data_IF_035986222431
#
_entry.id   IF_035986222431
#
_cell.length_a   1.000
_cell.length_b   1.000
_cell.length_c   1.000
_cell.angle_alpha   90.00
_cell.angle_beta   90.00
_cell.angle_gamma   90.00
#
_symmetry.space_group_name_H-M   'P 1'
#
loop_
_entity.id
_entity.type
_entity.pdbx_description
1 polymer ?
#
# COMPACT_ATOMS: atom_id res chain seq x y z
N UNK A 1 12.18 12.11 -6.97
CA UNK A 1 12.76 10.63 -7.59
C UNK A 1 11.74 10.38 -9.28
N UNK A 2 11.56 10.62 -9.81
CA UNK A 2 10.34 10.16 -10.79
C UNK A 2 10.66 8.95 -11.45
N UNK A 3 11.74 8.43 -11.68
CA UNK A 3 11.96 6.97 -12.34
C UNK A 3 11.89 5.73 -10.64
N UNK A 4 11.09 5.88 -10.06
CA UNK A 4 10.59 4.68 -8.66
C UNK A 4 9.28 4.60 -9.17
N UNK A 5 9.07 3.42 -8.84
CA UNK A 5 7.34 2.50 -8.38
C UNK A 5 7.86 2.43 -7.20
N UNK A 6 7.02 2.72 -5.89
CA UNK A 6 6.74 2.42 -4.75
C UNK A 6 5.67 1.24 -4.93
N UNK A 7 6.32 -0.13 -3.43
CA UNK A 7 5.49 -0.62 -3.18
C UNK A 7 5.52 -0.55 -1.81
N UNK A 8 4.03 -0.71 -1.11
CA UNK A 8 3.64 -0.85 0.40
C UNK A 8 3.18 -2.30 0.25
N UNK A 9 4.14 -3.31 0.68
CA UNK A 9 3.64 -4.57 1.19
C UNK A 9 2.74 -4.63 2.47
N UNK A 10 1.78 -4.53 2.47
CA UNK A 10 1.07 -5.44 3.73
C UNK A 10 0.85 -6.62 4.35
N UNK A 11 2.64 -7.10 4.51
CA UNK A 11 2.79 -8.45 5.08
C UNK A 11 3.29 -8.53 6.34
N UNK A 12 2.64 -7.88 7.35
CA UNK A 12 3.49 -7.33 8.68
C UNK A 12 3.12 -8.30 9.62
N UNK A 13 3.69 -9.03 10.22
CA UNK A 13 3.25 -9.54 11.51
C UNK A 13 2.35 -9.02 12.85
N UNK A 14 1.89 -9.41 12.69
CA UNK A 14 0.37 -8.59 13.59
C UNK A 14 0.38 -9.14 14.76
N UNK A 15 1.15 -10.39 15.46
CA UNK A 15 0.95 -11.00 16.72
C UNK A 15 0.63 -9.91 17.65
N UNK A 16 1.86 -9.39 17.78
CA UNK A 16 1.87 -8.14 19.02
C UNK A 16 0.72 -6.73 18.97
N UNK A 17 0.16 -6.99 17.68
CA UNK A 17 -0.79 -5.51 17.88
C UNK A 17 -2.67 -6.25 17.43
N UNK A 18 -2.81 -7.58 17.24
CA UNK A 18 -3.73 -8.04 17.16
C UNK A 18 -5.12 -7.63 17.45
N UNK A 19 -5.41 -7.25 19.02
CA UNK A 19 -6.65 -6.60 19.06
C UNK A 19 -6.75 -4.92 18.83
N UNK A 20 -5.77 -4.28 18.10
CA UNK A 20 -6.16 -3.26 17.24
C UNK A 20 -6.54 -3.65 15.62
N UNK A 21 -5.64 -4.59 15.27
CA UNK A 21 -5.40 -5.27 13.65
C UNK A 21 -6.84 -5.79 13.68
N UNK A 22 -7.54 -6.55 14.40
CA UNK A 22 -8.53 -7.81 14.65
C UNK A 22 -9.49 -7.61 12.93
N UNK A 23 -9.61 -5.90 12.76
CA UNK A 23 -11.10 -5.64 12.05
C UNK A 23 -10.32 -5.10 10.77
N UNK A 24 -8.79 -4.58 10.67
CA UNK A 24 -8.81 -3.38 9.92
C UNK A 24 -6.99 -3.73 10.03
N UNK A 25 -6.33 -3.60 8.57
CA UNK A 25 -4.32 -3.80 8.66
C UNK A 25 -4.24 -2.67 9.55
N UNK A 26 -2.66 -2.50 9.92
CA UNK A 26 -1.54 -2.13 10.86
C UNK A 26 -1.53 -1.00 9.79
N UNK A 27 -1.88 -1.22 8.74
CA UNK A 27 -1.56 0.58 8.00
C UNK A 27 -2.76 1.20 8.27
N UNK A 28 -4.00 1.07 8.34
CA UNK A 28 -5.20 1.64 8.85
C UNK A 28 -5.54 2.07 9.65
N UNK A 29 -4.26 2.10 11.07
CA UNK A 29 -3.96 2.40 12.94
C UNK A 29 -4.33 3.76 12.87
N UNK A 30 -5.20 4.24 13.41
CA UNK A 30 -4.86 5.61 14.20
C UNK A 30 -3.75 6.06 14.44
N UNK A 31 -2.89 7.29 14.65
CA UNK A 31 -2.08 7.89 14.98
C UNK A 31 -2.27 9.78 14.99
N UNK A 32 -1.46 9.96 16.17
CA UNK A 32 -2.09 11.38 16.56
C UNK A 32 -3.67 12.14 16.24
N UNK A 33 -3.99 11.45 16.22
CA UNK A 33 -5.43 11.87 16.54
C UNK A 33 -6.25 12.47 14.99
N UNK A 34 -5.06 12.12 13.75
CA UNK A 34 -5.98 12.84 12.37
C UNK A 34 -5.42 11.62 11.70
N UNK A 35 -4.08 10.79 11.71
CA UNK A 35 -3.35 10.64 10.60
C UNK A 35 -3.61 8.84 10.95
N UNK A 36 -3.28 8.45 9.98
CA UNK A 36 -3.14 7.01 9.79
C UNK A 36 -1.63 6.25 9.84
N UNK A 37 -1.44 4.81 10.07
CA UNK A 37 0.43 4.72 9.53
C UNK A 37 0.64 4.70 8.58
N UNK A 38 -0.39 4.64 7.21
CA UNK A 38 -0.15 4.37 6.07
C UNK A 38 0.31 6.03 5.68
N UNK A 39 -0.45 7.08 5.98
CA UNK A 39 -0.11 8.52 5.87
C UNK A 39 1.59 8.96 6.20
N UNK A 40 2.77 8.20 7.10
CA UNK A 40 4.14 8.37 6.90
C UNK A 40 4.14 8.20 5.50
N UNK A 41 4.03 6.65 5.21
CA UNK A 41 5.19 5.87 4.32
C UNK A 41 4.11 6.92 2.71
N UNK A 42 3.27 6.93 2.37
CA UNK A 42 2.33 8.08 1.25
C UNK A 42 3.17 9.89 1.54
N UNK A 43 3.29 10.32 2.57
CA UNK A 43 4.09 11.52 2.56
C UNK A 43 5.39 11.15 2.25
N UNK A 44 6.38 10.06 2.86
CA UNK A 44 7.56 10.15 2.46
C UNK A 44 7.72 10.06 1.36
N UNK A 45 6.75 8.58 0.21
CA UNK A 45 7.17 8.48 -1.13
C UNK A 45 6.51 9.95 -2.07
N UNK A 46 5.70 10.46 -1.79
CA UNK A 46 5.21 12.05 -2.42
C UNK A 46 6.33 12.78 -2.43
N UNK A 47 6.53 13.17 -1.12
CA UNK A 47 7.73 14.22 -0.82
C UNK A 47 9.24 13.97 -1.64
N UNK A 48 9.63 12.41 -1.77
CA UNK A 48 10.53 11.87 -2.38
C UNK A 48 10.37 12.37 -4.00
N UNK A 49 9.09 12.16 -4.39
CA UNK A 49 9.02 12.65 -5.82
C UNK A 49 8.10 11.14 -6.37
N UNK A 50 8.18 9.96 -5.66
CA UNK A 50 7.61 8.76 -6.26
C UNK A 50 6.65 8.78 -6.14
N UNK A 51 5.20 8.88 -7.64
CA UNK A 51 4.00 9.31 -7.48
C UNK A 51 3.27 8.14 -8.19
N UNK A 52 4.27 7.28 -8.10
CA UNK A 52 3.42 5.68 -9.05
C UNK A 52 3.67 4.74 -7.88
N UNK A 53 2.80 4.60 -7.10
CA UNK A 53 2.65 3.61 -5.46
C UNK A 53 1.37 2.47 -5.74
N UNK A 54 2.07 1.35 -5.25
CA UNK A 54 1.20 0.46 -5.77
C UNK A 54 0.93 -0.17 -3.66
N UNK A 55 0.07 -0.26 -3.41
CA UNK A 55 -0.30 -1.20 -1.91
C UNK A 55 -0.79 -2.50 -2.07
N UNK A 56 -0.25 -3.33 -2.10
CA UNK A 56 -0.68 -4.83 -1.77
C UNK A 56 -1.52 -5.32 -0.63
N UNK A 57 -2.30 -5.00 -0.01
CA UNK A 57 -2.91 -5.16 0.82
C UNK A 57 -3.43 -7.11 1.05
N UNK A 58 -3.97 -6.99 2.37
CA UNK A 58 -4.83 -8.11 2.96
C UNK A 58 -6.33 -8.26 2.96
N UNK A 59 -7.17 -9.29 3.62
CA UNK A 59 -8.27 -9.35 3.84
C UNK A 59 -8.35 -8.44 5.24
N UNK A 60 -9.45 -7.71 5.48
CA UNK A 60 -9.78 -6.45 5.70
C UNK A 60 -9.66 -5.44 6.08
N UNK A 61 -8.90 -4.98 4.19
CA UNK A 61 -8.68 -3.79 3.70
C UNK A 61 -9.61 -2.55 3.77
N UNK A 62 -10.87 -2.79 3.80
CA UNK A 62 -12.01 -1.43 3.67
C UNK A 62 -11.37 -1.04 4.05
N UNK A 63 -11.50 -0.47 6.00
CA UNK A 63 -11.11 0.38 6.77
C UNK A 63 -10.09 1.42 5.79
N UNK A 64 -8.95 0.76 5.31
CA UNK A 64 -7.45 1.13 4.88
C UNK A 64 -8.18 2.06 3.28
N UNK A 65 -8.99 1.40 2.84
CA UNK A 65 -9.60 2.02 1.11
C UNK A 65 -10.36 3.10 1.56
N UNK A 66 -11.33 2.90 2.34
CA UNK A 66 -12.01 4.19 2.85
C UNK A 66 -11.35 5.41 3.01
N UNK A 67 -9.87 5.17 3.77
CA UNK A 67 -9.22 6.48 3.84
C UNK A 67 -8.21 6.57 2.94
N UNK A 68 -8.10 5.59 2.32
CA UNK A 68 -7.14 5.59 1.08
C UNK A 68 -7.73 6.70 -0.36
N UNK A 69 -9.30 6.81 -0.56
CA UNK A 69 -10.15 7.01 -1.26
C UNK A 69 -9.51 6.66 -2.81
N UNK A 70 -8.89 7.68 -3.61
CA UNK A 70 -8.37 7.41 -4.83
C UNK A 70 -7.15 8.32 -4.76
N UNK A 71 -6.51 8.61 -3.45
CA UNK A 71 -4.64 9.43 -3.51
C UNK A 71 -4.90 10.48 -3.63
N UNK A 72 -5.89 11.51 -4.10
CA UNK A 72 -5.87 12.79 -3.96
C UNK A 72 -5.41 13.57 -2.66
N UNK A 73 -5.45 13.08 -1.63
CA UNK A 73 -4.80 13.73 -0.32
C UNK A 73 -3.19 13.99 -0.74
N UNK A 74 -2.38 12.98 -1.74
CA UNK A 74 -0.94 13.09 -1.57
C UNK A 74 -1.08 13.24 -3.07
N UNK A 75 -1.57 13.93 -3.70
CA UNK A 75 -1.92 14.13 -5.38
C UNK A 75 -0.91 13.09 -6.03
N UNK A 76 -1.39 12.24 -5.78
CA UNK A 76 -1.52 10.50 -6.49
C UNK A 76 -2.87 10.23 -7.07
N UNK A 77 -3.65 11.19 -7.36
CA UNK A 77 -4.80 10.96 -7.91
C UNK A 77 -4.34 10.47 -9.60
N UNK A 78 -3.96 9.84 -10.54
CA UNK A 78 -3.84 9.97 -11.81
C UNK A 78 -4.21 8.55 -11.99
N UNK A 79 -3.90 8.63 -13.76
CA UNK A 79 -5.10 7.40 -14.88
C UNK A 79 -3.76 6.24 -14.82
N UNK A 80 -2.63 6.94 -15.29
CA UNK A 80 -1.45 5.84 -15.86
C UNK A 80 -0.84 5.77 -14.45
N UNK A 81 0.22 6.54 -13.98
CA UNK A 81 0.62 6.50 -12.26
C UNK A 81 -0.08 7.19 -11.54
N UNK A 82 0.13 6.90 -10.18
CA UNK A 82 -0.97 7.52 -9.39
C UNK A 82 -0.68 5.96 -8.08
N UNK A 83 -1.84 5.93 -7.30
CA UNK A 83 -1.89 4.94 -6.06
C UNK A 83 -3.25 4.11 -6.71
N UNK A 84 -2.49 2.77 -6.53
CA UNK A 84 -3.18 1.84 -7.01
C UNK A 84 -2.82 0.66 -5.47
N UNK A 85 -4.24 0.11 -5.60
CA UNK A 85 -4.60 -0.65 -4.22
C UNK A 85 -4.55 -2.09 -4.81
N UNK A 86 -4.10 -2.95 -3.94
CA UNK A 86 -4.50 -4.77 -4.78
C UNK A 86 -4.20 -5.34 -4.23
N UNK A 87 -4.91 -7.06 -4.23
CA UNK A 87 -5.33 -8.32 -3.21
C UNK A 87 -6.52 -7.78 -2.74
N UNK A 88 -7.27 -8.68 -3.04
CA UNK A 88 -8.79 -8.81 -2.67
C UNK A 88 -9.10 -10.11 -2.59
N UNK A 89 -8.21 -10.57 -2.50
CA UNK A 89 -8.81 -12.59 -2.31
C UNK A 89 -9.49 -12.52 -0.93
N UNK A 90 -10.70 -13.08 -1.17
CA UNK A 90 -10.90 -13.69 0.34
C UNK A 90 -10.36 -14.58 0.52
N UNK A 91 -9.36 -15.35 0.39
CA UNK A 91 -8.51 -16.40 0.65
C UNK A 91 -7.80 -16.32 1.67
N UNK A 92 -7.29 -17.00 2.97
CA UNK A 92 -6.29 -16.29 3.87
C UNK A 92 -5.01 -16.14 2.49
N UNK A 93 -4.20 -14.93 2.75
CA UNK A 93 -3.03 -14.82 1.81
C UNK A 93 -2.02 -15.88 2.40
N UNK A 94 -1.33 -16.77 1.54
CA UNK A 94 -0.27 -17.41 1.85
C UNK A 94 1.01 -16.27 2.05
N UNK A 95 1.30 -16.23 3.96
CA UNK A 95 2.44 -15.43 4.48
C UNK A 95 3.76 -15.65 3.92
N UNK A 96 3.72 -14.93 2.54
CA UNK A 96 4.97 -14.29 2.14
C UNK A 96 4.86 -13.59 1.09
N UNK A 97 5.66 -13.12 1.10
CA UNK A 97 6.11 -11.59 0.32
C UNK A 97 6.11 -12.24 -1.42
N UNK A 98 7.17 -13.27 -1.19
CA UNK A 98 7.20 -13.74 -2.69
C UNK A 98 5.46 -14.09 -3.50
N UNK A 99 4.80 -14.73 -3.48
CA UNK A 99 3.74 -14.57 -3.68
C UNK A 99 2.81 -13.69 -4.05
N UNK A 100 2.95 -12.93 -3.03
CA UNK A 100 2.11 -11.34 -3.33
C UNK A 100 3.01 -10.53 -4.04
N UNK A 101 3.82 -10.20 -4.33
CA UNK A 101 4.65 -9.73 -5.35
C UNK A 101 4.70 -10.97 -6.85
N UNK A 102 4.26 -11.59 -7.02
CA UNK A 102 3.72 -12.78 -8.31
C UNK A 102 2.75 -12.68 -8.48
N UNK A 103 1.91 -13.01 -7.79
CA UNK A 103 0.59 -11.93 -8.22
C UNK A 103 0.12 -11.24 -8.63
N UNK A 104 0.90 -10.21 -8.50
CA UNK A 104 0.93 -8.37 -9.08
C UNK A 104 1.81 -8.68 -9.69
N UNK A 105 2.98 -9.30 -10.23
CA UNK A 105 3.33 -9.04 -11.10
C UNK A 105 3.69 -8.43 -12.62
N UNK A 106 2.46 -8.15 -13.33
CA UNK A 106 2.16 -7.36 -14.10
C UNK A 106 1.88 -6.03 -13.99
N UNK A 107 1.94 -5.37 -12.78
CA UNK A 107 1.99 -4.03 -12.31
C UNK A 107 3.80 -3.73 -12.54
N UNK A 108 4.37 -4.34 -12.84
CA UNK A 108 5.92 -4.49 -12.52
C UNK A 108 6.08 -4.15 -14.02
N UNK A 109 5.57 -5.56 -14.01
CA UNK A 109 6.08 -5.12 -16.16
C UNK A 109 5.38 -4.14 -17.24
N UNK A 110 3.95 -3.55 -16.51
CA UNK A 110 3.38 -2.12 -17.34
C UNK A 110 4.06 -1.11 -16.63
N UNK A 111 5.48 -1.23 -15.51
CA UNK A 111 5.50 0.39 -15.76
C UNK A 111 6.67 0.49 -16.45
N UNK A 112 6.88 1.98 -16.58
CA UNK A 112 8.23 2.49 -17.41
C UNK A 112 9.16 3.00 -16.46
N UNK A 113 9.44 2.89 -15.29
CA UNK A 113 10.07 3.35 -14.06
C UNK A 113 11.40 1.89 -14.06
N UNK A 114 12.47 2.75 -13.91
CA UNK A 114 13.59 1.34 -13.71
C UNK A 114 14.00 1.34 -12.31
N UNK A 115 13.40 1.95 -11.39
CA UNK A 115 13.85 1.04 -9.90
C UNK A 115 12.04 0.56 -9.14
N UNK A 116 12.32 0.07 -8.15
CA UNK A 116 11.93 -0.33 -7.54
C UNK A 116 12.10 -0.10 -5.95
N UNK A 117 10.84 0.85 -4.87
CA UNK A 117 10.89 0.45 -3.59
C UNK A 117 9.81 -0.08 -2.81
N UNK A 118 10.37 -0.99 -2.07
CA UNK A 118 9.75 -2.09 -1.50
C UNK A 118 9.74 -1.60 -0.18
N UNK A 119 8.70 -1.47 0.86
CA UNK A 119 8.27 -0.96 2.05
C UNK A 119 7.39 -1.95 2.90
#
# INVERSE_FOLDING_TARGET
MNNCIGIINLDENEQKTTELTRHRPLASLPIAGRYRVVDFILSNMTNSGIEAIGIFTKNKSRSLMDHLTNGKPWDIYRKKDGLKVFNFSDEDPVHDDVHNFLDNIDYFDHSKKEYTLIC
#
